data_IF_822381706869
#
_entry.id   IF_822381706869
#
_cell.length_a   1.000
_cell.length_b   1.000
_cell.length_c   1.000
_cell.angle_alpha   90.00
_cell.angle_beta   90.00
_cell.angle_gamma   90.00
#
_symmetry.space_group_name_H-M   'P 1'
#
loop_
_entity.id
_entity.type
_entity.pdbx_description
1 polymer ?
#
# COMPACT_ATOMS: atom_id res chain seq x y z
N UNK A 1 -2.85 2.73 -4.51
CA UNK A 1 -3.69 3.42 -5.44
C UNK A 1 -2.75 2.87 -7.05
N UNK A 2 -3.53 3.21 -7.70
CA UNK A 2 -2.74 2.69 -8.97
C UNK A 2 -1.29 3.28 -9.28
N UNK A 3 -1.19 4.67 -8.90
CA UNK A 3 0.28 5.56 -8.95
C UNK A 3 1.28 4.16 -8.37
N UNK A 4 1.41 3.90 -7.00
CA UNK A 4 2.05 3.09 -6.04
C UNK A 4 2.53 1.76 -7.51
N UNK A 5 1.17 1.07 -7.80
CA UNK A 5 1.54 0.09 -8.99
C UNK A 5 1.96 0.45 -10.41
N UNK A 6 1.65 1.58 -10.70
CA UNK A 6 2.55 2.30 -11.89
C UNK A 6 4.58 1.89 -11.30
N UNK A 7 5.04 2.48 -10.37
CA UNK A 7 6.41 2.14 -10.06
C UNK A 7 7.04 1.19 -9.95
N UNK A 8 6.19 -0.12 -9.65
CA UNK A 8 6.91 -1.22 -9.86
C UNK A 8 6.87 -1.73 -11.31
N UNK A 9 7.55 -3.00 -11.28
CA UNK A 9 7.85 -3.74 -12.20
C UNK A 9 7.64 -3.91 -13.28
N UNK A 10 6.20 -4.69 -12.90
CA UNK A 10 4.97 -5.24 -13.54
C UNK A 10 3.97 -5.67 -12.90
N UNK A 11 2.62 -5.36 -13.95
CA UNK A 11 1.44 -5.19 -13.56
C UNK A 11 0.73 -6.65 -13.55
N UNK A 12 -0.19 -7.49 -13.55
CA UNK A 12 -1.31 -8.17 -13.53
C UNK A 12 -2.37 -7.54 -14.57
N UNK A 13 -2.60 -6.37 -14.40
CA UNK A 13 -3.80 -5.58 -14.50
C UNK A 13 -3.01 -5.31 -15.83
N UNK A 14 -4.19 -5.93 -16.76
CA UNK A 14 -3.47 -5.27 -18.14
C UNK A 14 -2.11 -5.94 -18.71
N UNK A 15 -1.58 -6.86 -17.95
CA UNK A 15 -0.51 -7.71 -18.03
C UNK A 15 0.43 -6.40 -18.29
N UNK A 16 0.89 -5.64 -17.97
CA UNK A 16 1.67 -4.25 -18.27
C UNK A 16 3.01 -4.02 -17.43
N UNK A 17 3.84 -3.57 -18.48
CA UNK A 17 5.28 -3.33 -17.74
C UNK A 17 5.06 -1.60 -17.68
N UNK A 18 5.93 -1.36 -16.08
CA UNK A 18 5.39 -0.43 -15.35
C UNK A 18 6.75 0.00 -15.42
N UNK A 19 6.97 1.18 -14.23
CA UNK A 19 8.32 2.13 -14.52
C UNK A 19 9.41 1.48 -13.77
N UNK A 20 9.35 0.48 -13.09
CA UNK A 20 10.04 -0.32 -12.30
C UNK A 20 11.05 0.19 -11.16
N UNK A 21 10.45 1.55 -10.46
CA UNK A 21 11.23 2.30 -9.72
C UNK A 21 11.43 1.10 -8.26
N UNK A 22 9.94 0.03 -8.14
CA UNK A 22 9.93 -0.87 -7.11
C UNK A 22 10.34 -2.11 -8.12
N UNK A 23 11.87 -2.95 -7.77
CA UNK A 23 11.57 -4.19 -8.47
C UNK A 23 10.79 -5.77 -7.98
N UNK A 24 9.83 -5.26 -7.99
CA UNK A 24 8.27 -6.34 -7.35
C UNK A 24 7.23 -5.86 -8.53
N UNK A 25 6.05 -7.11 -8.81
CA UNK A 25 5.38 -7.24 -9.17
C UNK A 25 4.12 -6.96 -8.40
N UNK A 26 2.80 -6.42 -9.48
CA UNK A 26 1.30 -6.09 -8.82
C UNK A 26 0.90 -7.39 -9.28
N UNK A 27 0.09 -8.39 -8.22
CA UNK A 27 -0.68 -9.31 -8.75
C UNK A 27 -2.56 -8.97 -8.43
N UNK A 28 -2.59 -10.37 -8.99
CA UNK A 28 -4.85 -9.53 -8.70
C UNK A 28 -4.70 -10.63 -6.86
N UNK A 29 -5.62 -9.85 -6.57
CA UNK A 29 -6.02 -10.46 -5.14
C UNK A 29 -6.70 -12.11 -5.80
N UNK A 30 -6.38 -13.20 -5.16
CA UNK A 30 -7.19 -14.73 -5.49
C UNK A 30 -7.66 -14.90 -3.90
N UNK A 31 -9.11 -14.71 -3.91
CA UNK A 31 -9.56 -14.82 -2.71
C UNK A 31 -10.30 -16.87 -2.90
N UNK A 32 -9.96 -17.02 -1.16
CA UNK A 32 -9.84 -18.85 -1.02
C UNK A 32 -11.05 -19.05 -0.09
N UNK A 33 -11.63 -17.83 0.32
CA UNK A 33 -12.63 -17.83 1.28
C UNK A 33 -13.91 -16.97 0.56
N UNK A 34 -14.86 -17.77 0.90
CA UNK A 34 -16.48 -16.57 -0.15
C UNK A 34 -16.77 -15.35 0.45
N UNK A 35 -16.41 -15.09 2.05
CA UNK A 35 -16.63 -13.79 2.72
C UNK A 35 -15.37 -12.44 2.12
N UNK A 36 -13.72 -13.39 1.22
CA UNK A 36 -13.32 -12.43 1.34
C UNK A 36 -13.71 -11.81 -0.16
N UNK A 37 -14.03 -10.65 -0.28
CA UNK A 37 -14.35 -10.03 -1.29
C UNK A 37 -12.93 -9.11 -2.25
N UNK A 38 -13.02 -9.11 -3.48
CA UNK A 38 -12.28 -8.42 -4.51
C UNK A 38 -13.36 -7.16 -5.37
N UNK A 39 -12.82 -5.88 -5.03
CA UNK A 39 -11.95 -5.31 -4.42
C UNK A 39 -11.82 -5.52 -2.71
N UNK A 40 -10.91 -5.26 -2.04
CA UNK A 40 -10.68 -4.54 -0.86
C UNK A 40 -11.34 -3.64 -1.01
N UNK A 41 -12.28 -3.15 0.01
CA UNK A 41 -13.20 -2.05 0.17
C UNK A 41 -13.15 -2.03 1.56
N UNK A 42 -12.40 -0.07 2.03
CA UNK A 42 -12.92 -0.09 3.16
C UNK A 42 -11.60 0.26 4.37
N UNK A 43 -12.12 0.32 5.07
CA UNK A 43 -10.82 0.60 6.60
C UNK A 43 -10.24 -0.99 6.87
N UNK A 44 -8.85 -0.69 7.26
CA UNK A 44 -7.83 -1.57 7.37
C UNK A 44 -6.67 -1.11 7.83
N UNK A 45 -6.01 -2.02 8.95
CA UNK A 45 -5.22 -1.10 9.61
C UNK A 45 -3.33 -1.27 9.04
N UNK A 46 -2.49 -0.57 9.67
CA UNK A 46 -1.38 -0.77 8.76
C UNK A 46 -0.46 -1.21 10.34
N UNK A 47 0.55 -1.84 9.47
CA UNK A 47 0.86 -2.88 10.70
C UNK A 47 2.95 -3.08 10.17
N UNK A 48 4.13 -3.24 10.95
CA UNK A 48 5.12 -2.84 10.52
C UNK A 48 5.53 -1.88 9.99
N UNK A 49 5.08 -0.84 10.42
CA UNK A 49 5.43 0.73 9.95
C UNK A 49 6.91 0.74 9.80
N UNK A 50 7.33 1.38 8.76
CA UNK A 50 9.07 1.31 9.01
C UNK A 50 9.26 2.16 7.89
N UNK A 51 9.24 3.55 8.32
CA UNK A 51 9.83 5.31 7.42
C UNK A 51 9.33 5.87 8.50
N UNK A 52 10.15 7.30 7.96
CA UNK A 52 9.44 8.78 8.68
C UNK A 52 8.10 8.83 7.69
N UNK A 53 7.26 8.47 6.84
CA UNK A 53 6.50 8.50 6.18
C UNK A 53 5.36 8.48 7.62
N UNK A 54 5.55 7.08 8.16
CA UNK A 54 4.69 6.66 9.61
C UNK A 54 5.56 7.32 11.02
N UNK A 55 6.24 8.73 10.86
CA UNK A 55 6.73 9.36 11.98
C UNK A 55 5.31 9.75 12.84
N UNK A 56 5.51 9.21 13.90
CA UNK A 56 4.61 9.72 15.54
C UNK A 56 3.59 8.72 15.17
N UNK A 57 3.80 7.52 14.64
CA UNK A 57 2.69 6.28 14.62
C UNK A 57 3.31 5.32 15.87
N UNK A 58 2.63 5.16 16.70
CA UNK A 58 2.72 4.08 18.18
C UNK A 58 1.99 3.19 18.00
N UNK A 59 0.86 2.78 17.26
CA UNK A 59 -0.09 1.91 17.51
C UNK A 59 -0.39 1.98 16.12
N UNK A 60 -1.93 0.50 15.66
CA UNK A 60 -2.21 0.71 14.57
C UNK A 60 -3.04 1.51 14.21
N UNK A 61 -2.74 1.82 13.11
CA UNK A 61 -3.98 3.35 12.91
C UNK A 61 -4.69 2.35 11.45
N UNK A 62 -6.11 3.01 11.09
CA UNK A 62 -6.81 2.48 10.14
C UNK A 62 -6.86 3.75 9.12
N UNK A 63 -6.76 2.99 8.09
CA UNK A 63 -6.79 3.59 6.71
C UNK A 63 -7.79 3.52 5.57
N UNK A 64 -8.23 3.68 4.41
CA UNK A 64 -8.87 3.83 3.72
C UNK A 64 -8.44 3.20 2.38
N UNK A 65 -8.58 1.91 2.03
CA UNK A 65 -8.45 0.99 0.55
C UNK A 65 -9.47 0.77 -0.20
N UNK A 66 -9.64 0.62 -1.65
CA UNK A 66 -10.19 0.63 -2.48
C UNK A 66 -8.99 -0.30 -3.64
N UNK A 67 -9.06 -1.48 -3.79
CA UNK A 67 -8.35 -2.35 -4.90
C UNK A 67 -8.52 -3.48 -4.96
N UNK A 68 -7.81 -3.74 -6.49
CA UNK A 68 -8.49 -5.24 -6.60
C UNK A 68 -6.99 -5.89 -6.57
N UNK A 69 -5.85 -5.29 -6.72
CA UNK A 69 -4.25 -5.87 -7.16
C UNK A 69 -3.51 -5.02 -6.06
N UNK A 70 -2.63 -6.00 -5.75
CA UNK A 70 -1.56 -5.52 -4.41
C UNK A 70 -0.54 -6.08 -5.22
N UNK A 71 0.73 -5.49 -4.12
CA UNK A 71 1.88 -5.42 -4.63
C UNK A 71 2.47 -6.44 -3.03
N UNK A 72 2.42 -7.79 -3.20
CA UNK A 72 3.51 -8.31 -2.18
C UNK A 72 4.57 -8.13 -1.49
N UNK A 73 4.62 -8.82 -0.06
CA UNK A 73 6.02 -8.04 0.93
C UNK A 73 7.24 -8.47 -0.17
N UNK A 74 8.21 -7.40 0.51
CA UNK A 74 9.35 -7.22 -0.16
C UNK A 74 10.36 -6.85 0.75
N UNK A 75 11.47 -6.14 0.02
CA UNK A 75 12.34 -5.39 0.93
C UNK A 75 12.04 -4.02 1.04
N UNK A 76 11.21 -3.40 -0.08
CA UNK A 76 11.12 -2.17 -0.35
C UNK A 76 9.57 -1.83 0.86
N UNK A 77 9.18 -2.64 1.74
CA UNK A 77 7.65 -2.39 2.21
C UNK A 77 8.14 -1.40 3.27
N UNK A 78 7.17 -0.70 3.51
CA UNK A 78 7.25 -0.07 4.34
C UNK A 78 5.78 0.10 5.50
N UNK A 79 5.04 -0.18 5.09
CA UNK A 79 3.88 -0.68 5.66
C UNK A 79 3.25 -2.22 5.17
N UNK A 80 2.86 -2.91 5.82
CA UNK A 80 1.65 -3.92 5.36
C UNK A 80 0.53 -4.42 6.28
N UNK A 81 -0.16 -4.60 5.69
CA UNK A 81 -1.72 -4.92 5.49
C UNK A 81 -2.32 -6.43 5.58
N UNK A 82 -2.71 -7.02 6.54
CA UNK A 82 -3.74 -8.06 5.87
C UNK A 82 -4.77 -7.97 5.62
N UNK A 83 -5.25 -8.89 3.88
CA UNK A 83 -6.41 -9.19 3.74
C UNK A 83 -6.39 -9.95 2.46
N UNK A 84 -6.44 -11.19 2.77
CA UNK A 84 -6.41 -12.22 2.06
C UNK A 84 -5.08 -13.22 2.61
N UNK A 85 -4.49 -11.93 2.24
CA UNK A 85 -3.05 -12.52 2.77
C UNK A 85 -2.14 -11.13 2.77
N UNK A 86 -1.12 -11.51 3.50
CA UNK A 86 -0.38 -9.96 3.93
C UNK A 86 0.19 -9.23 2.84
N UNK A 87 0.01 -7.83 2.27
CA UNK A 87 0.65 -7.45 1.52
C UNK A 87 1.28 -5.72 1.62
N UNK A 88 2.03 -5.50 0.91
CA UNK A 88 2.39 -3.75 1.27
C UNK A 88 1.30 -3.31 1.10
N UNK A 89 1.33 -2.32 1.79
CA UNK A 89 0.22 -1.50 1.76
C UNK A 89 1.21 -0.04 1.80
N UNK A 90 2.46 0.62 1.55
CA UNK A 90 3.21 1.42 1.60
C UNK A 90 4.91 0.72 1.07
N UNK A 91 5.25 1.53 0.12
CA UNK A 91 6.98 0.95 -0.32
C UNK A 91 7.76 2.58 -0.09
N UNK A 92 8.42 2.27 -0.21
CA UNK A 92 9.90 3.09 0.21
C UNK A 92 11.45 3.02 -0.48
N UNK A 93 11.81 3.42 -1.38
CA UNK A 93 13.45 3.18 -1.68
C UNK A 93 13.37 5.09 -2.04
N UNK A 94 14.89 5.20 -1.48
CA UNK A 94 15.50 6.67 -1.22
C UNK A 94 14.65 7.38 -0.95
N UNK A 95 14.31 8.57 -2.17
CA UNK A 95 13.28 9.22 -1.60
C UNK A 95 11.82 9.20 -2.79
N UNK A 96 11.26 8.20 -3.09
CA UNK A 96 10.39 7.35 -3.89
C UNK A 96 9.52 6.91 -2.42
N UNK A 97 8.10 7.39 -2.00
CA UNK A 97 7.19 7.02 -1.57
C UNK A 97 5.80 6.31 -2.12
N UNK A 98 5.31 5.21 -1.51
CA UNK A 98 4.05 5.03 -2.22
C UNK A 98 2.99 4.06 -1.66
N UNK A 99 1.71 4.92 -1.49
CA UNK A 99 1.03 3.71 -0.52
C UNK A 99 -0.25 3.15 -1.27
N UNK A 100 -0.96 2.25 -1.21
CA UNK A 100 -1.94 1.95 -1.83
C UNK A 100 -3.29 1.71 -1.03
N UNK A 101 -3.49 2.54 0.05
CA UNK A 101 -4.41 3.30 0.69
C UNK A 101 -4.59 4.83 -0.17
N UNK A 102 -5.66 5.15 0.22
CA UNK A 102 -6.52 6.75 -0.26
C UNK A 102 -5.62 7.56 1.02
N UNK A 103 -4.77 8.53 1.12
CA UNK A 103 -3.99 8.98 2.64
C UNK A 103 -5.27 10.39 2.71
N UNK A 104 -5.79 10.53 1.43
CA UNK A 104 -7.04 11.78 1.33
C UNK A 104 -8.22 11.31 2.08
N UNK A 105 -8.54 10.43 1.91
CA UNK A 105 -9.95 9.26 2.48
C UNK A 105 -9.37 8.91 3.59
N UNK A 106 -8.40 8.84 4.42
CA UNK A 106 -8.36 8.21 5.82
C UNK A 106 -8.06 9.21 6.74
N UNK A 107 -8.58 9.65 6.55
CA UNK A 107 -9.18 11.00 7.79
C UNK A 107 -7.99 11.57 8.68
N UNK A 108 -7.92 11.90 10.13
CA UNK A 108 -6.82 12.70 10.79
C UNK A 108 -5.21 11.88 10.65
N UNK A 109 -5.13 10.38 10.07
CA UNK A 109 -4.34 9.76 10.18
C UNK A 109 -3.76 9.96 8.36
N UNK A 110 -4.60 9.71 7.68
CA UNK A 110 -4.14 10.21 6.70
C UNK A 110 -3.70 11.80 6.29
N UNK A 111 -4.16 12.66 7.24
CA UNK A 111 -3.67 14.32 7.24
C UNK A 111 -2.04 14.05 7.57
N UNK A 112 -1.83 13.05 8.79
CA UNK A 112 -0.29 13.20 9.24
C UNK A 112 0.59 12.15 8.21
N UNK A 113 0.23 11.58 7.83
CA UNK A 113 0.73 10.70 6.64
C UNK A 113 1.68 12.19 5.58
N UNK A 114 0.11 12.80 5.19
CA UNK A 114 0.29 13.74 4.18
C UNK A 114 1.40 14.50 4.87
N UNK A 115 1.16 15.11 6.07
CA UNK A 115 1.92 16.35 6.49
C UNK A 115 3.30 15.76 6.68
N UNK A 116 3.52 14.43 7.09
CA UNK A 116 4.85 13.53 7.45
C UNK A 116 5.85 13.55 6.07
N UNK A 117 4.99 13.61 4.87
CA UNK A 117 5.26 13.31 3.87
C UNK A 117 6.20 14.70 3.11
N UNK A 118 5.14 15.92 3.53
CA UNK A 118 5.84 17.09 3.01
C UNK A 118 7.03 18.02 3.64
N UNK A 119 7.49 17.35 5.56
CA UNK A 119 8.07 17.20 5.94
C UNK A 119 9.67 16.56 5.68
N UNK A 120 9.34 15.61 4.99
CA UNK A 120 10.85 14.28 4.36
C UNK A 120 11.91 16.03 3.83
#
# INVERSE_FOLDING_TARGET
>A
CLGMQLMCRHSEEGNADCLGIFDTDVKLFSPTRHEDKVPHMGWNTLTHVRSDLFKGFTKEEFVYFVHSFYVPLNEFTAAQTDYILPYSSALHKDNFYATQFHPEKSGAVGERILRNFLEL
#
